data_IF_436066909309
#
_entry.id   IF_436066909309
#
_cell.length_a   1.000
_cell.length_b   1.000
_cell.length_c   1.000
_cell.angle_alpha   90.00
_cell.angle_beta   90.00
_cell.angle_gamma   90.00
#
_symmetry.space_group_name_H-M   'P 1'
#
loop_
_entity.id
_entity.type
_entity.pdbx_description
1 polymer ?
#
# COMPACT_ATOMS: atom_id res chain seq x y z
N UNK A 1 9.05 10.14 -19.38
CA UNK A 1 8.18 10.31 -18.09
C UNK A 1 8.28 9.46 -17.58
N UNK A 2 8.83 8.26 -16.83
CA UNK A 2 8.63 7.51 -15.78
C UNK A 2 7.51 7.46 -14.76
N UNK A 3 6.15 8.17 -14.99
CA UNK A 3 5.10 8.09 -14.18
C UNK A 3 5.28 6.99 -13.11
N UNK A 4 5.94 6.82 -12.04
CA UNK A 4 6.07 5.88 -10.90
C UNK A 4 4.73 5.83 -10.47
N UNK A 5 3.50 5.25 -11.12
CA UNK A 5 2.24 5.07 -10.76
C UNK A 5 2.39 3.93 -9.39
N UNK A 6 2.28 4.59 -8.59
CA UNK A 6 2.60 4.21 -6.94
C UNK A 6 1.80 5.11 -6.08
N UNK A 7 0.73 4.13 -5.53
CA UNK A 7 -0.02 5.06 -4.50
C UNK A 7 0.76 6.27 -3.95
N UNK A 8 0.04 6.89 -3.50
CA UNK A 8 0.86 7.75 -2.38
C UNK A 8 0.92 7.84 -1.23
N UNK A 9 1.54 8.38 -0.76
CA UNK A 9 2.14 8.45 1.03
C UNK A 9 0.40 8.45 2.02
N UNK A 10 -0.40 9.15 1.22
CA UNK A 10 -1.22 9.54 2.04
C UNK A 10 -2.40 8.34 1.64
N UNK A 11 -2.48 7.82 0.54
CA UNK A 11 -3.51 6.61 0.34
C UNK A 11 -2.70 5.33 1.42
N UNK A 12 -1.24 4.79 1.13
CA UNK A 12 -0.93 4.12 2.36
C UNK A 12 -0.98 4.45 3.77
N UNK A 13 -0.48 5.14 4.09
CA UNK A 13 -0.99 5.60 5.43
C UNK A 13 -2.44 5.69 6.04
N UNK A 14 -3.58 5.94 4.89
CA UNK A 14 -4.99 5.12 5.35
C UNK A 14 -4.76 3.92 5.04
N UNK A 15 -4.70 3.31 4.38
CA UNK A 15 -4.58 1.90 4.44
C UNK A 15 -4.39 1.10 5.13
N UNK A 16 -2.95 1.30 5.67
CA UNK A 16 -2.47 1.11 6.94
C UNK A 16 -2.86 0.79 8.17
N UNK A 17 -4.10 1.88 8.77
CA UNK A 17 -5.01 3.04 9.63
C UNK A 17 -6.36 1.78 9.11
N UNK A 18 -6.69 1.29 8.25
CA UNK A 18 -7.72 0.18 7.91
C UNK A 18 -7.24 -1.25 8.42
N UNK A 19 -6.09 -1.57 7.92
CA UNK A 19 -5.48 -2.69 8.44
C UNK A 19 -5.40 -3.23 9.73
N UNK A 20 -4.98 -1.94 10.84
CA UNK A 20 -5.10 -2.02 11.69
C UNK A 20 -6.44 -1.85 12.72
N UNK A 21 -7.07 -1.43 12.00
CA UNK A 21 -8.20 -1.32 12.91
C UNK A 21 -9.54 -2.46 12.82
N UNK A 22 -10.05 -3.03 13.77
CA UNK A 22 -10.63 -3.92 13.99
C UNK A 22 -12.17 -3.53 13.18
N UNK A 23 -12.54 -2.20 13.55
CA UNK A 23 -14.01 -2.20 12.66
C UNK A 23 -14.21 -2.85 11.31
N UNK A 24 -12.86 -2.82 10.37
CA UNK A 24 -12.92 -2.64 8.64
C UNK A 24 -13.25 -4.13 8.79
N UNK A 25 -14.09 -4.92 7.73
CA UNK A 25 -14.10 -5.77 7.20
C UNK A 25 -13.24 -6.62 6.60
N UNK A 26 -13.05 -8.05 6.20
CA UNK A 26 -11.85 -8.26 5.52
C UNK A 26 -12.22 -8.18 4.16
N UNK A 27 -12.86 -7.96 3.52
CA UNK A 27 -13.27 -6.93 2.19
C UNK A 27 -12.40 -5.97 2.19
N UNK A 28 -12.47 -4.84 2.76
CA UNK A 28 -12.53 -3.31 2.98
C UNK A 28 -10.29 -3.51 3.48
N UNK A 29 -10.02 -4.81 4.31
CA UNK A 29 -8.79 -4.98 4.70
C UNK A 29 -7.96 -5.32 3.10
N UNK A 30 -8.92 -6.39 2.55
CA UNK A 30 -7.89 -6.83 1.15
C UNK A 30 -7.94 -5.66 -0.04
N UNK A 31 -9.00 -4.69 -0.13
CA UNK A 31 -8.56 -3.50 -1.01
C UNK A 31 -7.76 -2.24 -0.38
N UNK A 32 -7.33 -2.58 1.18
CA UNK A 32 -6.40 -1.34 1.49
C UNK A 32 -4.63 -2.55 1.38
N UNK A 33 -5.18 -4.08 1.58
CA UNK A 33 -3.69 -4.80 1.31
C UNK A 33 -3.22 -4.22 -0.23
N UNK A 34 -3.91 -4.63 -1.20
CA UNK A 34 -3.84 -4.05 -2.71
C UNK A 34 -3.46 -2.99 -2.96
N UNK A 35 -4.06 -1.66 -2.09
CA UNK A 35 -2.91 -0.74 -2.30
C UNK A 35 -1.97 -0.63 -1.75
N UNK A 36 -1.60 -1.08 -0.60
CA UNK A 36 -0.22 -0.89 0.01
C UNK A 36 0.90 -1.76 -1.30
N UNK A 37 0.60 -3.21 -1.68
CA UNK A 37 1.42 -3.97 -2.30
C UNK A 37 1.55 -3.33 -3.80
N UNK A 38 0.59 -2.32 -4.22
CA UNK A 38 0.67 -1.42 -5.63
C UNK A 38 1.89 0.01 -5.05
N UNK A 39 1.94 0.28 -3.99
CA UNK A 39 3.16 1.22 -3.14
C UNK A 39 4.47 0.27 -3.39
N UNK A 40 5.06 0.67 -4.44
CA UNK A 40 6.56 -0.19 -4.77
C UNK A 40 6.87 -0.10 -3.19
N UNK A 41 7.75 -1.77 -2.70
CA UNK A 41 8.61 -1.59 -1.54
C UNK A 41 9.78 -0.12 -2.76
N UNK A 42 10.11 0.18 -1.18
CA UNK A 42 11.27 0.83 -1.85
C UNK A 42 12.35 0.01 -2.07
N UNK A 43 12.70 0.42 -3.53
CA UNK A 43 13.81 -0.68 -4.10
C UNK A 43 14.97 -0.39 -3.26
N UNK A 44 14.48 -1.82 -2.47
CA UNK A 44 16.24 -2.58 -2.16
C UNK A 44 17.28 -2.19 -3.51
N UNK A 45 18.35 -1.42 -2.95
CA UNK A 45 19.69 -1.75 -3.93
C UNK A 45 19.96 -3.00 -4.26
N UNK A 46 20.09 -2.73 -5.65
CA UNK A 46 20.33 -4.11 -6.58
C UNK A 46 21.15 -5.08 -6.15
N UNK A 47 21.12 -6.77 -6.58
CA UNK A 47 21.54 -7.28 -6.28
C UNK A 47 22.04 -8.30 -5.62
N UNK A 48 21.85 -9.39 -4.92
CA UNK A 48 22.20 -10.61 -6.03
C UNK A 48 21.69 -11.27 -5.81
#
# INVERSE_FOLDING_TARGET
>A
MTSQRRTSKAAASAASKVMRDQRYSKAAKTAAASALSQRAPKSKGGKK
#
